data_IF_102889239631
#
_entry.id   IF_102889239631
#
_cell.length_a   1.000
_cell.length_b   1.000
_cell.length_c   1.000
_cell.angle_alpha   90.00
_cell.angle_beta   90.00
_cell.angle_gamma   90.00
#
_symmetry.space_group_name_H-M   'P 1'
#
loop_
_entity.id
_entity.type
_entity.pdbx_description
1 polymer ?
#
# COMPACT_ATOMS: atom_id res chain seq x y z
N UNK A 1 4.15 10.89 6.74
CA UNK A 1 4.41 11.30 5.06
C UNK A 1 2.54 11.25 4.91
N UNK A 2 2.15 11.95 3.84
CA UNK A 2 0.68 12.46 3.62
C UNK A 2 0.19 11.43 2.52
N UNK A 3 -0.65 10.99 2.49
CA UNK A 3 -1.42 10.09 1.40
C UNK A 3 -1.00 10.25 0.00
N UNK A 4 -0.89 11.60 -0.54
CA UNK A 4 -1.08 11.33 -2.32
C UNK A 4 0.67 11.84 -2.23
N UNK A 5 1.50 11.84 -1.28
CA UNK A 5 2.80 11.53 -1.42
C UNK A 5 3.13 10.41 -1.72
N UNK A 6 2.21 9.43 -0.78
CA UNK A 6 2.73 7.99 -0.74
C UNK A 6 2.17 7.28 -2.00
N UNK A 7 1.04 7.45 -2.55
CA UNK A 7 0.37 7.59 -3.60
C UNK A 7 1.40 7.45 -5.12
N UNK A 8 1.47 8.51 -4.87
CA UNK A 8 2.56 9.38 -5.96
C UNK A 8 4.03 8.22 -5.73
N UNK A 9 4.82 8.12 -4.84
CA UNK A 9 5.67 6.98 -4.12
C UNK A 9 5.72 5.50 -5.28
N UNK A 10 3.94 5.08 -4.90
CA UNK A 10 4.05 4.05 -5.66
C UNK A 10 3.60 3.75 -6.60
N UNK A 11 3.08 4.90 -7.38
CA UNK A 11 2.83 5.05 -9.27
C UNK A 11 4.64 5.04 -9.00
N UNK A 12 5.17 5.93 -9.50
CA UNK A 12 6.15 5.75 -9.95
C UNK A 12 7.25 4.38 -9.70
N UNK A 13 7.03 3.80 -8.55
CA UNK A 13 7.44 2.37 -8.22
C UNK A 13 6.90 0.95 -9.34
N UNK A 14 5.52 1.75 -9.49
CA UNK A 14 4.74 0.66 -10.13
C UNK A 14 5.26 0.92 -11.58
N UNK A 15 5.45 2.45 -12.75
CA UNK A 15 6.03 2.18 -13.68
C UNK A 15 7.57 2.04 -14.47
N UNK A 16 8.45 1.79 -12.78
CA UNK A 16 10.09 0.76 -12.69
C UNK A 16 9.50 -0.22 -12.87
N UNK A 17 8.69 -0.91 -12.27
CA UNK A 17 8.44 -2.10 -12.12
C UNK A 17 9.73 -3.04 -11.26
N UNK A 18 10.79 -2.24 -10.83
CA UNK A 18 12.20 -2.84 -10.40
C UNK A 18 11.69 -3.59 -9.38
N UNK A 19 12.28 -5.11 -9.39
CA UNK A 19 12.00 -5.73 -8.02
C UNK A 19 13.05 -5.48 -6.68
N UNK A 20 13.99 -4.64 -7.05
CA UNK A 20 14.78 -3.83 -5.72
C UNK A 20 14.03 -2.99 -4.97
N UNK A 21 12.85 -2.07 -5.87
CA UNK A 21 12.22 -1.31 -5.43
C UNK A 21 10.98 -1.46 -4.59
N UNK A 22 11.01 -3.11 -4.30
CA UNK A 22 9.80 -3.55 -3.02
C UNK A 22 9.96 -3.01 -1.60
N UNK A 23 11.04 -3.04 -1.05
CA UNK A 23 11.77 -2.42 0.02
C UNK A 23 11.57 -1.21 0.08
N UNK A 24 11.56 -0.31 -0.91
CA UNK A 24 11.42 1.37 -0.59
C UNK A 24 10.05 1.32 -0.77
N UNK A 25 9.04 0.62 -1.42
CA UNK A 25 7.38 0.77 -1.37
C UNK A 25 6.69 0.37 0.15
N UNK A 26 7.71 -0.75 0.58
CA UNK A 26 7.11 -1.16 2.45
C UNK A 26 7.81 -0.28 2.91
N UNK A 27 8.54 0.33 2.88
CA UNK A 27 9.14 1.78 3.87
C UNK A 27 8.20 3.15 3.43
N UNK A 28 7.53 2.99 2.61
CA UNK A 28 6.72 4.38 1.92
C UNK A 28 5.24 3.97 2.52
N UNK A 29 5.15 2.71 3.02
CA UNK A 29 3.43 2.06 3.23
C UNK A 29 3.56 2.48 4.76
N UNK A 30 4.73 2.08 5.37
CA UNK A 30 5.05 1.85 6.68
C UNK A 30 4.67 2.95 7.52
N UNK A 31 5.56 4.07 6.45
CA UNK A 31 5.93 5.16 6.77
C UNK A 31 4.40 6.30 6.91
N UNK A 32 3.49 6.24 6.02
CA UNK A 32 2.34 6.96 5.59
C UNK A 32 1.34 5.99 6.91
N UNK A 33 1.52 4.80 7.20
CA UNK A 33 0.66 4.22 8.08
C UNK A 33 0.80 5.10 9.46
N UNK A 34 2.39 4.47 9.88
CA UNK A 34 2.88 5.40 11.33
C UNK A 34 2.50 6.87 11.34
N UNK A 35 2.38 7.78 10.75
CA UNK A 35 1.79 9.26 10.68
C UNK A 35 0.53 8.50 10.84
N UNK A 36 -0.68 7.90 11.47
CA UNK A 36 -1.40 7.65 11.78
C UNK A 36 -1.58 7.34 13.42
N UNK A 37 -2.12 8.29 14.50
CA UNK A 37 -2.04 8.11 15.89
C UNK A 37 -2.78 6.07 16.10
N UNK A 38 -4.19 6.43 15.78
CA UNK A 38 -4.60 5.34 16.52
C UNK A 38 -4.65 4.29 15.07
N UNK A 39 -4.77 2.75 15.66
CA UNK A 39 -4.80 1.92 14.77
C UNK A 39 -6.19 1.74 13.60
N UNK A 40 -7.25 2.19 14.37
CA UNK A 40 -8.27 2.07 13.42
C UNK A 40 -7.98 2.94 12.62
N UNK A 41 -7.25 4.52 12.13
CA UNK A 41 -6.52 5.43 11.14
C UNK A 41 -5.99 5.06 10.51
N UNK A 42 -5.21 4.22 11.23
CA UNK A 42 -3.78 3.41 10.24
C UNK A 42 -4.43 2.61 9.23
N UNK A 43 -5.72 1.71 9.46
CA UNK A 43 -6.20 0.66 8.77
C UNK A 43 -7.15 1.42 7.98
N UNK A 44 -7.77 2.67 8.05
CA UNK A 44 -8.24 2.91 6.99
C UNK A 44 -7.70 3.61 5.91
N UNK A 45 -6.58 4.84 6.67
CA UNK A 45 -5.58 5.13 5.61
C UNK A 45 -5.21 3.89 4.71
N UNK A 46 -4.76 2.79 4.86
CA UNK A 46 -4.58 1.48 4.42
C UNK A 46 -5.81 1.25 3.01
N UNK A 47 -7.22 1.80 3.61
CA UNK A 47 -7.83 0.98 2.49
C UNK A 47 -8.18 2.43 1.78
N UNK A 48 -7.93 4.09 2.01
CA UNK A 48 -7.74 4.82 0.92
C UNK A 48 -6.89 4.46 0.28
N UNK A 49 -5.71 4.19 0.59
CA UNK A 49 -4.64 3.66 -0.39
C UNK A 49 -4.89 2.74 -1.32
N UNK A 50 -5.46 1.74 -0.91
CA UNK A 50 -6.02 0.33 -2.13
C UNK A 50 -6.65 1.25 -3.25
N UNK A 51 -8.23 2.12 -2.63
CA UNK A 51 -9.24 2.48 -3.19
C UNK A 51 -8.08 3.33 -4.54
N UNK A 52 -7.36 4.18 -3.68
CA UNK A 52 -6.52 5.13 -4.96
C UNK A 52 -5.95 3.91 -5.93
N UNK A 53 -4.66 3.00 -5.61
CA UNK A 53 -4.31 2.18 -6.59
C UNK A 53 -5.62 1.55 -7.64
N UNK A 54 -6.85 1.14 -6.75
CA UNK A 54 -7.86 0.56 -7.77
C UNK A 54 -8.40 1.15 -8.60
N UNK A 55 -8.47 2.78 -8.48
CA UNK A 55 -8.96 3.18 -9.80
C UNK A 55 -8.22 3.61 -10.56
N UNK A 56 -6.74 3.51 -10.20
CA UNK A 56 -6.20 3.51 -11.85
C UNK A 56 -5.67 2.22 -12.52
N UNK A 57 -5.92 0.88 -11.84
CA UNK A 57 -6.55 -0.59 -12.55
C UNK A 57 -7.55 -0.13 -14.06
N UNK A 58 -8.50 0.53 -13.51
CA UNK A 58 -9.55 0.81 -14.81
C UNK A 58 -8.58 1.19 -15.78
N UNK A 59 -7.72 2.25 -15.90
CA UNK A 59 -6.92 2.81 -16.89
C UNK A 59 -6.23 1.59 -18.14
N UNK A 60 -6.39 0.64 -17.79
CA UNK A 60 -5.34 -0.78 -18.64
C UNK A 60 -4.20 -0.14 -19.32
N UNK A 61 -3.20 0.93 -18.66
CA UNK A 61 -2.32 0.85 -18.88
C UNK A 61 -0.98 0.82 -18.13
N UNK A 62 -0.52 -0.53 -18.51
CA UNK A 62 0.86 -1.30 -18.26
C UNK A 62 0.96 -2.45 -18.92
N UNK A 63 2.60 -2.59 -18.95
CA UNK A 63 3.51 -3.97 -19.23
C UNK A 63 2.94 -5.02 -18.09
N UNK A 64 2.52 -6.45 -18.36
CA UNK A 64 2.55 -7.55 -17.26
C UNK A 64 3.53 -7.61 -16.27
N UNK A 65 4.55 -6.50 -16.55
CA UNK A 65 5.45 -6.52 -15.00
C UNK A 65 4.81 -5.65 -14.39
N UNK A 66 4.25 -4.60 -14.69
CA UNK A 66 3.89 -3.28 -14.09
C UNK A 66 2.63 -4.08 -13.18
N UNK A 67 1.47 -4.49 -13.87
CA UNK A 67 0.58 -5.49 -13.12
C UNK A 67 0.72 -6.24 -12.21
N UNK A 68 1.68 -7.25 -12.66
CA UNK A 68 2.36 -8.29 -11.39
C UNK A 68 3.48 -7.39 -10.37
N UNK A 69 3.96 -6.11 -10.67
CA UNK A 69 4.25 -4.81 -9.37
C UNK A 69 3.32 -4.67 -8.56
N UNK A 70 2.08 -4.45 -9.50
CA UNK A 70 1.37 -3.61 -8.26
C UNK A 70 0.12 -4.46 -7.85
N UNK A 71 0.47 -5.95 -8.41
CA UNK A 71 -0.39 -6.73 -7.48
C UNK A 71 0.38 -7.12 -6.20
N UNK A 72 1.39 -7.18 -6.23
CA UNK A 72 2.34 -7.19 -4.65
C UNK A 72 2.02 -6.11 -4.09
N UNK A 73 2.22 -4.35 -4.53
CA UNK A 73 1.68 -3.64 -3.77
C UNK A 73 1.14 -3.48 -2.93
N UNK A 74 -0.31 -4.17 -3.59
CA UNK A 74 -1.67 -4.21 -3.24
C UNK A 74 -1.64 -5.59 -1.95
N UNK A 75 -0.99 -6.74 -2.16
CA UNK A 75 -0.77 -7.91 -0.76
C UNK A 75 0.10 -6.67 0.17
N UNK A 76 1.08 -6.23 -0.29
CA UNK A 76 1.73 -5.68 0.86
C UNK A 76 0.61 -4.83 2.23
N UNK A 77 -0.04 -3.83 1.07
CA UNK A 77 -0.98 -2.66 2.10
C UNK A 77 -1.77 -3.73 2.39
N UNK A 78 -2.45 -4.45 1.93
CA UNK A 78 -3.28 -5.36 2.98
C UNK A 78 -2.09 -6.25 4.30
N UNK A 79 -1.47 -6.61 4.16
CA UNK A 79 -1.07 -6.84 5.16
C UNK A 79 -0.21 -6.24 5.73
N UNK A 80 -0.15 -5.04 5.70
CA UNK A 80 0.36 -3.96 6.72
C UNK A 80 -1.19 -3.32 7.42
N UNK A 81 -1.96 -3.16 6.88
CA UNK A 81 -3.42 -3.08 7.41
C UNK A 81 -3.29 -3.74 8.77
N UNK A 82 -3.72 -5.26 8.28
CA UNK A 82 -3.45 -6.35 8.94
C UNK A 82 -2.99 -6.25 10.51
N UNK A 83 -1.38 -5.12 10.42
CA UNK A 83 -0.44 -5.85 11.07
C UNK A 83 -0.54 -4.61 11.64
N UNK A 84 -0.74 -2.89 11.65
CA UNK A 84 -0.69 -1.26 12.09
C UNK A 84 -2.67 -1.39 12.24
N UNK A 85 -2.92 -1.94 12.13
CA UNK A 85 -4.51 -1.49 12.27
C UNK A 85 -5.02 -2.73 13.85
N UNK A 86 -6.00 -1.89 14.34
CA UNK A 86 -6.74 -2.45 15.53
C UNK A 86 -6.52 -4.45 15.43
N UNK A 87 -5.43 -5.05 16.09
CA UNK A 87 -5.38 -5.96 16.27
C UNK A 87 -6.57 -6.93 15.82
N UNK A 88 -6.41 -7.84 14.70
CA UNK A 88 -7.42 -8.58 14.80
C UNK A 88 -8.74 -9.43 15.77
N UNK A 89 -9.53 -9.63 15.94
CA UNK A 89 -10.10 -10.15 17.44
C UNK A 89 -10.09 -11.58 16.89
N UNK A 90 -8.66 -12.42 17.43
CA UNK A 90 -8.76 -13.51 17.06
C UNK A 90 -7.35 -14.04 17.32
N UNK A 91 -6.68 -13.42 18.60
CA UNK A 91 -5.49 -14.13 18.98
C UNK A 91 -5.67 -13.54 20.84
N UNK A 92 -6.59 -13.98 21.04
CA UNK A 92 -6.64 -14.63 22.74
C UNK A 92 -6.14 -15.84 22.57
N UNK A 93 -4.84 -16.20 22.96
CA UNK A 93 -4.55 -17.75 23.51
C UNK A 93 -4.17 -17.75 24.55
#
# INVERSE_FOLDING_TARGET
>A
MLRDECTRVLRTLIEKAQREDLGTAQNAILRFAMNQSEPQARAAAMDDLLSDLAGEERADSGSDIQKAFRTVLVSMIERTKITVGPGSPGHAR
#
